data_IF_444224955596
#
_entry.id   IF_444224955596
#
_cell.length_a   1.000
_cell.length_b   1.000
_cell.length_c   1.000
_cell.angle_alpha   90.00
_cell.angle_beta   90.00
_cell.angle_gamma   90.00
#
_symmetry.space_group_name_H-M   'P 1'
#
loop_
_entity.id
_entity.type
_entity.pdbx_description
1 polymer ?
#
# COMPACT_ATOMS: atom_id res chain seq x y z
N UNK A 1 -19.36 -21.30 -3.77
CA UNK A 1 -21.11 -21.25 -4.32
C UNK A 1 -21.27 -19.94 -5.38
N UNK A 2 -22.40 -20.11 -6.29
CA UNK A 2 -22.76 -19.30 -7.11
C UNK A 2 -22.90 -17.60 -6.41
N UNK A 3 -22.17 -16.40 -6.60
CA UNK A 3 -22.49 -15.22 -6.17
C UNK A 3 -23.93 -14.71 -5.70
N UNK A 4 -24.76 -15.44 -6.38
CA UNK A 4 -26.21 -15.20 -5.90
C UNK A 4 -26.28 -15.59 -4.79
N UNK A 5 -25.64 -16.91 -4.46
CA UNK A 5 -26.01 -17.47 -3.30
C UNK A 5 -24.97 -17.11 -1.79
N UNK A 6 -24.02 -16.25 -2.13
CA UNK A 6 -23.64 -16.16 -1.08
C UNK A 6 -24.10 -15.14 0.50
N UNK A 7 -25.08 -14.65 0.17
CA UNK A 7 -25.64 -13.79 1.29
C UNK A 7 -26.90 -14.49 1.68
N UNK A 8 -27.53 -15.78 1.55
CA UNK A 8 -27.97 -16.54 1.81
C UNK A 8 -27.27 -17.82 2.78
N UNK A 9 -26.36 -17.90 2.11
CA UNK A 9 -24.95 -18.72 3.15
C UNK A 9 -24.47 -18.09 3.69
N UNK A 10 -24.10 -16.82 4.38
CA UNK A 10 -23.65 -16.28 5.19
C UNK A 10 -24.36 -16.26 6.72
N UNK A 11 -25.74 -16.02 6.33
CA UNK A 11 -27.27 -16.00 6.75
C UNK A 11 -27.40 -17.05 7.56
N UNK A 12 -27.31 -18.55 7.00
CA UNK A 12 -27.25 -20.19 7.25
C UNK A 12 -25.87 -20.13 8.15
N UNK A 13 -24.67 -19.43 7.92
CA UNK A 13 -23.60 -19.95 8.71
C UNK A 13 -23.87 -19.19 10.07
N UNK A 14 -24.31 -17.95 9.62
CA UNK A 14 -24.18 -17.09 11.03
C UNK A 14 -25.10 -17.89 12.16
N UNK A 15 -26.01 -18.49 12.14
CA UNK A 15 -26.92 -19.11 12.78
C UNK A 15 -26.79 -20.66 13.15
N UNK A 16 -25.75 -20.80 12.21
CA UNK A 16 -25.18 -22.22 13.41
C UNK A 16 -24.36 -22.33 14.45
N UNK A 17 -24.13 -22.66 15.39
CA UNK A 17 -23.67 -22.85 16.69
C UNK A 17 -21.81 -23.21 16.14
N UNK A 18 -21.62 -24.18 14.91
CA UNK A 18 -20.18 -24.35 14.58
C UNK A 18 -19.53 -22.86 13.89
N UNK A 19 -19.87 -21.81 14.01
CA UNK A 19 -19.39 -20.45 13.47
C UNK A 19 -19.73 -19.39 14.15
N UNK A 20 -18.42 -18.53 14.52
CA UNK A 20 -18.88 -17.24 15.57
C UNK A 20 -19.16 -16.53 14.70
N UNK A 21 -18.71 -16.61 13.40
CA UNK A 21 -19.53 -15.01 12.35
C UNK A 21 -19.37 -16.15 10.84
N UNK A 22 -19.84 -15.25 10.07
CA UNK A 22 -20.18 -15.38 8.38
C UNK A 22 -20.48 -14.20 8.05
N UNK A 23 -19.92 -14.10 6.80
CA UNK A 23 -20.06 -12.86 6.10
C UNK A 23 -19.77 -12.81 4.72
N UNK A 24 -20.71 -12.09 4.13
CA UNK A 24 -19.46 -11.51 2.45
C UNK A 24 -18.51 -10.91 2.53
N UNK A 25 -17.74 -11.29 2.20
CA UNK A 25 -15.92 -9.91 2.32
C UNK A 25 -16.08 -9.20 1.21
N UNK A 26 -16.32 -7.97 1.77
CA UNK A 26 -15.68 -7.00 1.24
C UNK A 26 -15.25 -7.04 -0.84
N UNK A 27 -15.61 -6.89 -1.85
CA UNK A 27 -14.47 -5.83 -2.55
C UNK A 27 -13.59 -5.14 -2.37
N UNK A 28 -12.38 -5.62 -2.52
CA UNK A 28 -11.46 -4.80 -2.56
C UNK A 28 -11.21 -3.41 -3.39
N UNK A 29 -11.74 -1.93 -2.52
CA UNK A 29 -10.95 -0.89 -3.89
C UNK A 29 -9.94 -0.66 -3.75
N UNK A 30 -9.61 -0.29 -5.04
CA UNK A 30 -8.94 0.01 -5.88
C UNK A 30 -8.40 1.38 -5.03
N UNK A 31 -6.88 2.15 -4.95
CA UNK A 31 -6.57 3.45 -5.15
C UNK A 31 -6.93 3.95 -5.78
N UNK A 32 -7.48 4.82 -5.73
CA UNK A 32 -7.73 6.14 -6.89
C UNK A 32 -6.56 6.66 -7.80
N UNK A 33 -6.43 6.16 -8.77
CA UNK A 33 -5.47 6.91 -9.77
C UNK A 33 -5.45 8.61 -9.69
N UNK A 34 -4.95 9.48 -10.07
CA UNK A 34 -5.05 10.30 -10.75
C UNK A 34 -5.65 10.68 -12.01
N UNK A 35 -6.53 11.54 -12.66
CA UNK A 35 -6.23 11.81 -14.25
C UNK A 35 -5.29 11.98 -15.22
N UNK A 36 -4.03 11.65 -14.51
CA UNK A 36 -2.72 12.10 -15.60
C UNK A 36 -2.12 11.03 -16.20
N UNK A 37 -2.46 10.74 -17.15
CA UNK A 37 -1.48 9.98 -18.39
C UNK A 37 -0.87 10.54 -18.50
N UNK A 38 0.25 8.99 -18.89
CA UNK A 38 1.86 9.10 -18.66
C UNK A 38 2.09 9.51 -20.03
N UNK A 39 3.52 10.35 -19.89
CA UNK A 39 3.61 10.83 -20.88
C UNK A 39 4.60 9.66 -21.82
N UNK A 40 4.56 9.60 -23.25
CA UNK A 40 4.61 8.69 -24.19
C UNK A 40 6.52 9.08 -24.65
N UNK A 41 7.07 9.84 -23.86
CA UNK A 41 8.49 9.88 -23.74
C UNK A 41 9.06 8.79 -22.86
N UNK A 42 10.09 8.38 -23.30
CA UNK A 42 10.78 7.36 -22.90
C UNK A 42 11.40 8.05 -21.40
N UNK A 43 11.00 7.34 -20.36
CA UNK A 43 11.34 7.99 -18.89
C UNK A 43 13.27 7.75 -18.78
N UNK A 44 13.59 8.49 -17.84
CA UNK A 44 14.94 8.79 -17.63
C UNK A 44 15.65 7.57 -16.74
N UNK A 45 16.97 6.59 -17.34
CA UNK A 45 17.23 5.87 -17.18
C UNK A 45 17.52 5.60 -15.06
N UNK A 46 17.58 6.89 -14.69
CA UNK A 46 17.68 7.15 -13.34
C UNK A 46 16.77 8.13 -13.28
N UNK A 47 15.38 7.94 -11.86
CA UNK A 47 14.66 9.09 -11.72
C UNK A 47 15.42 10.41 -11.12
N UNK A 48 14.92 11.31 -11.31
CA UNK A 48 15.32 13.03 -10.95
C UNK A 48 14.70 13.06 -9.81
N UNK A 49 15.53 13.79 -8.71
CA UNK A 49 15.19 13.75 -7.79
C UNK A 49 14.30 14.76 -7.27
N UNK A 50 13.14 14.36 -6.66
CA UNK A 50 11.79 15.13 -6.73
C UNK A 50 11.64 15.27 -5.10
N UNK A 51 12.59 15.44 -4.14
CA UNK A 51 12.05 15.60 -2.61
C UNK A 51 11.64 16.63 -2.28
N UNK A 52 12.13 17.82 -3.30
CA UNK A 52 11.43 19.56 -3.25
C UNK A 52 10.27 19.72 -3.20
N UNK A 53 9.63 18.61 -3.79
CA UNK A 53 8.05 18.86 -4.34
C UNK A 53 7.42 17.50 -2.87
N UNK A 54 7.80 17.10 -2.23
CA UNK A 54 7.43 15.98 -1.25
C UNK A 54 7.68 16.66 0.11
N UNK A 55 6.46 17.71 0.13
CA UNK A 55 6.50 18.80 1.30
C UNK A 55 6.28 18.07 2.79
N UNK A 56 5.27 17.04 2.77
CA UNK A 56 5.21 15.69 3.76
C UNK A 56 6.18 15.52 4.54
N UNK A 57 7.49 15.49 3.92
CA UNK A 57 8.62 15.12 4.77
C UNK A 57 9.32 16.04 5.59
N UNK A 58 8.68 17.59 5.55
CA UNK A 58 9.32 18.55 6.35
C UNK A 58 8.53 18.72 7.84
N UNK A 59 8.74 19.72 8.30
CA UNK A 59 8.37 20.06 9.72
C UNK A 59 6.46 19.93 9.60
N UNK A 60 6.21 20.06 10.44
CA UNK A 60 4.73 20.71 11.06
C UNK A 60 4.85 22.18 10.90
N UNK A 61 3.14 22.33 10.36
CA UNK A 61 2.25 22.13 9.93
C UNK A 61 2.12 20.98 8.76
N UNK A 62 2.89 21.23 7.64
CA UNK A 62 3.08 21.02 6.45
C UNK A 62 3.54 19.18 6.43
N UNK A 63 4.12 18.62 7.14
CA UNK A 63 4.81 17.38 7.10
C UNK A 63 4.92 16.64 8.73
N UNK A 64 5.98 15.94 8.54
CA UNK A 64 6.12 14.95 9.81
C UNK A 64 7.28 15.63 10.44
N UNK A 65 8.27 15.91 9.89
CA UNK A 65 9.39 16.06 10.34
C UNK A 65 10.39 14.93 9.75
N UNK A 66 10.07 14.50 8.93
CA UNK A 66 10.76 12.84 8.49
C UNK A 66 12.67 13.34 8.21
N UNK A 67 12.81 14.05 7.96
CA UNK A 67 14.31 14.49 7.25
C UNK A 67 14.65 14.85 8.66
N UNK A 68 14.64 15.22 9.38
CA UNK A 68 15.54 15.34 10.99
C UNK A 68 15.49 13.77 11.82
N UNK A 69 14.40 13.12 11.28
CA UNK A 69 14.26 11.43 11.95
C UNK A 69 15.10 10.92 11.98
N UNK A 70 15.15 10.81 10.22
CA UNK A 70 17.15 10.20 9.35
C UNK A 70 17.79 10.13 10.20
N UNK A 71 18.28 11.19 10.83
CA UNK A 71 19.33 11.01 11.00
C UNK A 71 19.89 10.99 12.95
N UNK A 72 18.39 10.58 13.49
CA UNK A 72 18.25 9.59 14.41
C UNK A 72 18.59 8.34 14.82
N UNK A 73 19.26 7.82 15.29
CA UNK A 73 19.80 6.52 15.70
C UNK A 73 18.05 5.22 15.27
N UNK A 74 18.15 4.69 14.64
CA UNK A 74 16.74 3.92 14.00
C UNK A 74 16.00 4.61 13.06
N UNK A 75 16.01 5.62 12.92
CA UNK A 75 14.85 6.71 12.40
C UNK A 75 15.18 6.47 11.08
N UNK A 76 15.91 5.56 10.41
CA UNK A 76 15.65 5.12 8.65
C UNK A 76 14.57 3.76 9.21
N UNK A 77 14.16 3.36 10.03
CA UNK A 77 13.42 2.27 10.26
C UNK A 77 14.45 0.85 10.48
N UNK A 78 15.49 1.33 10.71
CA UNK A 78 16.42 -0.10 11.11
C UNK A 78 15.82 -1.14 12.35
N UNK A 79 15.67 -2.49 12.09
CA UNK A 79 14.61 -3.35 12.76
C UNK A 79 13.37 -3.52 12.80
N UNK A 80 12.51 -2.52 11.77
CA UNK A 80 11.60 -2.09 12.04
C UNK A 80 11.04 -3.09 10.48
N UNK A 81 9.80 -3.79 10.91
CA UNK A 81 9.18 -4.69 9.65
C UNK A 81 7.80 -3.73 9.12
N UNK A 82 7.77 -3.14 7.59
CA UNK A 82 6.80 -2.78 7.62
C UNK A 82 5.81 -4.53 6.39
N UNK A 83 4.42 -4.13 6.54
CA UNK A 83 3.45 -5.08 5.68
C UNK A 83 2.79 -4.63 4.86
N UNK A 84 2.60 -4.23 3.61
CA UNK A 84 1.82 -3.54 3.08
C UNK A 84 0.88 -4.64 2.66
N UNK A 85 -0.62 -4.50 2.39
CA UNK A 85 -1.47 -5.42 2.06
C UNK A 85 -2.51 -4.57 1.01
N UNK A 86 -1.70 -4.42 -0.60
CA UNK A 86 -2.41 -4.09 -1.52
C UNK A 86 -1.88 -4.74 -2.72
N UNK A 87 -2.75 -4.59 -3.55
CA UNK A 87 -2.51 -5.07 -5.50
C UNK A 87 -1.93 -4.83 -6.22
N UNK A 88 -1.04 -5.21 -6.98
CA UNK A 88 -0.54 -3.84 -8.23
C UNK A 88 0.51 -3.50 -8.09
N UNK A 89 1.33 -4.11 -7.11
CA UNK A 89 2.58 -3.96 -6.91
C UNK A 89 3.97 -3.95 -8.09
N UNK A 90 4.43 -3.01 -8.69
CA UNK A 90 5.38 -2.73 -9.24
C UNK A 90 6.68 -3.62 -8.79
N UNK A 91 7.12 -4.58 -8.54
CA UNK A 91 8.39 -4.51 -7.56
C UNK A 91 9.50 -5.01 -9.18
N UNK A 92 9.47 -4.43 -10.32
CA UNK A 92 10.79 -3.90 -11.23
C UNK A 92 11.03 -2.55 -10.96
N UNK A 93 10.08 -1.93 -10.45
CA UNK A 93 10.22 -0.58 -9.91
C UNK A 93 11.95 -0.25 -9.31
N UNK A 94 12.65 0.60 -9.80
CA UNK A 94 13.80 0.57 -9.51
C UNK A 94 14.03 0.85 -7.64
N UNK A 95 13.18 2.10 -7.27
CA UNK A 95 13.10 1.81 -5.55
C UNK A 95 12.41 0.92 -5.11
N UNK A 96 12.12 -0.18 -5.89
CA UNK A 96 11.60 -1.62 -4.79
C UNK A 96 12.07 -2.10 -5.16
N UNK A 97 13.69 -2.75 -4.99
CA UNK A 97 14.72 -3.64 -5.25
C UNK A 97 15.33 -3.92 -4.11
N UNK A 98 15.42 -3.51 -3.21
CA UNK A 98 16.20 -3.86 -2.01
C UNK A 98 15.19 -3.84 -0.68
N UNK A 99 14.09 -3.61 -0.76
CA UNK A 99 13.11 -3.49 0.69
C UNK A 99 11.72 -4.24 -0.09
N UNK A 100 11.64 -5.10 -0.71
CA UNK A 100 10.64 -5.88 -0.88
C UNK A 100 10.78 -7.20 -0.34
N UNK A 101 11.12 -7.06 0.74
CA UNK A 101 10.35 -8.17 1.69
C UNK A 101 10.91 -9.68 1.29
N UNK A 102 11.63 -10.11 0.33
CA UNK A 102 11.51 -11.35 -0.45
C UNK A 102 10.75 -11.75 -1.12
N UNK A 103 9.48 -10.60 -2.21
CA UNK A 103 8.76 -11.07 -3.17
C UNK A 103 9.14 -10.60 -4.57
N UNK A 104 10.36 -10.77 -4.55
CA UNK A 104 11.26 -10.77 -5.89
C UNK A 104 12.25 -11.72 -5.89
#
# INVERSE_FOLDING_TARGET
APESRLAELAEQFADNELFEAAYVKPPAEPARLNEMSPNMVDAPPVTPNFQARQLYLGAAPGGIEALWMHGQPGGKGNGIRIIDVEGAWRFTHEDLLANAGGLM
#
